data_IF_808776176099
#
_entry.id   IF_808776176099
#
_cell.length_a   1.000
_cell.length_b   1.000
_cell.length_c   1.000
_cell.angle_alpha   90.00
_cell.angle_beta   90.00
_cell.angle_gamma   90.00
#
_symmetry.space_group_name_H-M   'P 1'
#
loop_
_entity.id
_entity.type
_entity.pdbx_description
1 polymer ?
#
# COMPACT_ATOMS: atom_id res chain seq x y z
N UNK A 1 17.35 19.58 39.02
CA UNK A 1 16.79 19.81 37.77
C UNK A 1 15.87 17.96 37.94
N UNK A 2 14.95 18.37 37.47
CA UNK A 2 13.94 16.86 37.55
C UNK A 2 14.34 15.88 36.22
N UNK A 3 14.74 14.68 36.41
CA UNK A 3 14.78 13.58 35.90
C UNK A 3 14.31 12.61 35.68
N UNK A 4 12.63 12.68 36.87
CA UNK A 4 11.60 12.11 36.12
C UNK A 4 10.52 12.88 35.15
N UNK A 5 10.83 13.76 34.57
CA UNK A 5 10.03 14.78 33.86
C UNK A 5 10.64 14.06 32.23
N UNK A 6 11.74 14.22 32.45
CA UNK A 6 12.58 13.41 30.71
C UNK A 6 12.04 11.80 30.48
N UNK A 7 11.89 11.09 31.55
CA UNK A 7 11.46 9.59 31.45
C UNK A 7 10.26 9.83 30.96
N UNK A 8 9.07 10.47 31.06
CA UNK A 8 7.97 10.40 30.90
C UNK A 8 7.35 10.98 29.65
N UNK A 9 8.38 11.79 29.48
CA UNK A 9 8.54 12.32 28.28
C UNK A 9 8.82 11.23 26.78
N UNK A 10 10.30 10.40 27.36
CA UNK A 10 10.60 9.68 26.56
C UNK A 10 9.41 8.30 26.64
N UNK A 11 8.94 7.99 27.41
CA UNK A 11 7.45 6.58 27.27
C UNK A 11 6.39 7.32 26.43
N UNK A 12 6.16 8.61 26.44
CA UNK A 12 5.08 9.17 25.18
C UNK A 12 5.19 9.13 23.70
N UNK A 13 6.93 9.28 23.46
CA UNK A 13 6.63 8.63 22.58
C UNK A 13 6.78 7.35 21.90
N UNK A 14 6.95 6.54 22.52
CA UNK A 14 6.81 5.20 22.29
C UNK A 14 5.58 4.58 21.80
N UNK A 15 4.41 5.07 22.57
CA UNK A 15 2.93 4.93 22.09
C UNK A 15 2.39 5.58 21.20
N UNK A 16 3.43 5.94 20.35
CA UNK A 16 2.68 6.75 18.81
C UNK A 16 2.99 6.14 17.89
N UNK A 17 3.34 5.26 17.89
CA UNK A 17 3.69 3.31 16.90
C UNK A 17 2.41 2.74 17.21
N UNK A 18 1.44 2.38 17.52
CA UNK A 18 0.59 2.08 17.47
C UNK A 18 -0.84 2.22 16.06
N UNK A 19 -0.38 1.65 15.11
CA UNK A 19 -1.37 0.97 14.16
C UNK A 19 -2.59 0.56 14.25
N UNK A 20 -3.83 1.77 14.05
CA UNK A 20 -5.00 1.14 14.68
C UNK A 20 -5.57 -0.44 13.80
N UNK A 21 -5.50 -1.34 13.98
CA UNK A 21 -6.21 -2.19 13.70
C UNK A 21 -7.97 -2.24 13.80
N UNK A 22 -8.26 -2.58 12.53
CA UNK A 22 -10.16 -2.32 12.51
C UNK A 22 -10.24 -3.86 12.40
N UNK A 23 -10.86 -4.24 13.25
CA UNK A 23 -11.53 -5.75 13.19
C UNK A 23 -12.49 -5.49 11.87
N UNK A 24 -12.00 -6.80 10.96
CA UNK A 24 -12.69 -7.22 10.13
C UNK A 24 -13.46 -8.44 10.23
N UNK A 25 -14.98 -8.59 9.60
CA UNK A 25 -15.30 -10.10 10.04
C UNK A 25 -14.43 -10.61 8.62
N UNK A 26 -14.59 -12.56 9.42
CA UNK A 26 -13.96 -13.11 8.52
C UNK A 26 -14.83 -13.20 7.16
N UNK A 27 -14.38 -13.73 5.86
CA UNK A 27 -14.26 -14.09 4.80
C UNK A 27 -15.58 -15.37 4.65
N UNK A 28 -16.56 -15.38 4.01
CA UNK A 28 -17.21 -16.71 3.71
C UNK A 28 -16.70 -17.49 2.93
N UNK A 29 -16.23 -18.60 3.26
CA UNK A 29 -15.62 -19.71 2.81
C UNK A 29 -16.18 -19.93 1.40
N UNK A 30 -15.66 -20.42 0.11
CA UNK A 30 -16.02 -20.61 -1.32
C UNK A 30 -16.92 -21.70 -1.27
N UNK A 31 -17.28 -22.29 -0.31
CA UNK A 31 -18.33 -23.15 -0.22
C UNK A 31 -19.70 -22.70 0.56
N UNK A 32 -19.82 -21.67 0.75
CA UNK A 32 -20.83 -20.67 1.33
C UNK A 32 -21.90 -20.35 0.48
N UNK A 33 -23.17 -20.39 0.85
CA UNK A 33 -24.29 -19.81 -0.50
C UNK A 33 -23.61 -18.40 -1.74
N UNK A 34 -23.98 -18.39 -2.81
CA UNK A 34 -23.44 -17.52 -3.33
C UNK A 34 -24.00 -16.10 -2.97
N UNK A 35 -25.12 -15.95 -2.34
CA UNK A 35 -26.20 -14.59 -1.76
C UNK A 35 -25.35 -13.86 -0.71
N UNK A 36 -24.80 -15.24 -0.01
CA UNK A 36 -24.16 -14.48 1.43
C UNK A 36 -22.45 -14.11 0.88
N UNK A 37 -21.57 -14.76 -0.37
CA UNK A 37 -20.54 -14.55 -0.60
C UNK A 37 -20.44 -13.07 -1.26
N UNK A 38 -21.69 -12.68 -2.19
CA UNK A 38 -21.96 -11.83 -3.10
C UNK A 38 -22.40 -10.47 -2.09
N UNK A 39 -23.15 -10.83 -1.15
CA UNK A 39 -23.74 -9.77 0.14
C UNK A 39 -22.26 -9.18 0.57
N UNK A 40 -21.67 -10.05 1.27
CA UNK A 40 -20.14 -9.55 1.99
C UNK A 40 -19.61 -8.98 0.92
N UNK A 41 -18.87 -9.53 -0.33
CA UNK A 41 -18.01 -8.64 -1.55
C UNK A 41 -18.63 -7.21 -1.57
N UNK A 42 -19.98 -7.03 -1.55
CA UNK A 42 -20.40 -5.53 -2.09
C UNK A 42 -20.36 -5.08 -0.74
N UNK A 43 -20.09 -5.33 0.39
CA UNK A 43 -20.19 -4.69 2.06
C UNK A 43 -18.78 -4.17 1.77
N UNK A 44 -17.89 -4.83 1.43
CA UNK A 44 -16.27 -4.94 2.01
C UNK A 44 -15.00 -4.97 0.68
N UNK A 45 -16.27 -4.43 -0.42
CA UNK A 45 -15.09 -4.05 -1.45
C UNK A 45 -14.43 -2.43 -1.65
N UNK A 46 -12.85 -2.81 -2.15
CA UNK A 46 -12.69 -1.33 -2.20
C UNK A 46 -13.36 -0.57 -2.98
N UNK A 47 -13.59 0.17 -2.33
CA UNK A 47 -14.42 2.22 -2.91
C UNK A 47 -13.25 2.89 -3.45
N UNK A 48 -12.19 3.34 -2.76
CA UNK A 48 -11.45 4.30 -2.85
C UNK A 48 -10.30 4.04 -2.03
N UNK A 49 -9.00 4.56 -2.71
CA UNK A 49 -7.91 4.78 -2.11
C UNK A 49 -7.34 5.74 -2.10
N UNK A 50 -6.57 6.09 -0.82
CA UNK A 50 -6.56 7.69 -0.27
C UNK A 50 -5.03 7.43 0.18
N UNK A 51 -4.30 8.55 -0.59
CA UNK A 51 -2.81 8.68 -0.38
C UNK A 51 -2.46 9.90 -0.67
N UNK A 52 -1.59 10.04 -0.16
CA UNK A 52 -0.56 11.29 -0.57
C UNK A 52 0.19 11.39 -2.05
N UNK A 53 0.12 12.51 -2.77
CA UNK A 53 1.07 12.21 -3.60
C UNK A 53 1.94 13.23 -3.24
N UNK A 54 3.20 13.18 -2.57
CA UNK A 54 4.23 14.20 -3.18
C UNK A 54 5.15 14.81 -3.98
N UNK A 55 4.99 15.59 -4.58
CA UNK A 55 6.11 16.08 -5.65
C UNK A 55 6.83 16.93 -5.55
N UNK A 56 8.45 16.16 -5.55
CA UNK A 56 9.52 17.48 -5.45
C UNK A 56 10.00 18.06 -6.70
N UNK A 57 10.04 19.29 -6.06
CA UNK A 57 10.35 20.41 -7.29
C UNK A 57 11.97 20.58 -6.65
N UNK A 58 13.18 20.27 -7.66
CA UNK A 58 14.16 20.20 -8.08
C UNK A 58 14.58 22.43 -8.23
N UNK A 59 15.67 22.44 -7.68
CA UNK A 59 15.98 24.17 -7.69
C UNK A 59 15.89 24.59 -8.62
N UNK A 60 16.31 23.47 -10.18
CA UNK A 60 16.00 24.53 -11.17
C UNK A 60 14.92 24.30 -12.10
N UNK A 61 13.83 23.73 -11.33
CA UNK A 61 12.56 24.34 -11.53
C UNK A 61 12.06 22.83 -12.70
N UNK A 62 12.56 21.97 -12.31
CA UNK A 62 12.25 20.51 -12.96
C UNK A 62 11.46 19.35 -11.62
N UNK A 63 10.77 18.42 -12.21
CA UNK A 63 10.52 17.85 -11.14
C UNK A 63 11.28 16.88 -11.34
N UNK A 64 11.45 16.41 -10.02
CA UNK A 64 12.72 15.46 -9.29
C UNK A 64 11.89 13.97 -8.99
N UNK A 65 11.14 14.23 -8.60
CA UNK A 65 10.37 12.85 -8.35
C UNK A 65 8.75 13.01 -7.67
N UNK A 66 7.92 12.23 -8.56
CA UNK A 66 6.24 12.16 -8.13
C UNK A 66 6.36 11.05 -7.05
N UNK A 67 6.23 10.47 -5.86
CA UNK A 67 6.04 9.42 -4.71
C UNK A 67 4.71 9.78 -4.16
N UNK A 68 3.80 8.52 -4.91
CA UNK A 68 2.76 8.61 -4.18
C UNK A 68 2.27 7.66 -3.27
N UNK A 69 2.17 7.68 -2.64
CA UNK A 69 1.90 6.96 -0.83
C UNK A 69 0.36 6.83 -0.87
N UNK A 70 -0.12 5.34 -0.80
CA UNK A 70 -1.08 5.49 -0.71
C UNK A 70 -1.43 5.09 1.37
N UNK A 71 -1.94 4.91 1.99
CA UNK A 71 -1.86 5.25 3.02
C UNK A 71 -2.72 4.37 3.68
N UNK A 72 -4.50 4.37 3.23
CA UNK A 72 -5.57 3.96 3.44
C UNK A 72 -6.44 3.55 2.47
N UNK A 73 -6.88 2.06 2.52
CA UNK A 73 -8.22 1.75 1.79
C UNK A 73 -9.44 2.32 2.42
N UNK A 74 -10.53 2.91 1.52
CA UNK A 74 -11.73 2.72 1.98
C UNK A 74 -12.79 1.87 1.31
N UNK A 75 -13.63 0.80 2.17
CA UNK A 75 -14.21 -0.20 2.07
C UNK A 75 -15.43 0.37 1.66
N UNK A 76 -16.59 -0.88 1.03
CA UNK A 76 -17.61 -0.04 0.44
C UNK A 76 -18.70 0.51 1.61
N UNK A 77 -18.27 -0.20 2.54
CA UNK A 77 -18.99 -0.11 3.93
C UNK A 77 -18.73 1.83 4.54
N UNK A 78 -17.89 1.76 4.46
CA UNK A 78 -16.98 3.46 4.67
C UNK A 78 -15.97 3.17 5.82
N UNK A 79 -15.80 1.96 6.33
CA UNK A 79 -14.64 1.91 7.36
C UNK A 79 -13.17 2.36 6.56
N UNK A 80 -12.38 2.47 7.10
CA UNK A 80 -11.29 2.91 6.66
C UNK A 80 -10.07 2.08 7.01
N UNK A 81 -9.48 1.29 6.53
CA UNK A 81 -8.29 0.53 6.56
C UNK A 81 -6.89 0.75 6.53
N UNK A 82 -6.02 1.31 7.21
CA UNK A 82 -4.94 1.60 7.45
C UNK A 82 -3.85 0.25 7.36
N UNK A 83 -4.15 -0.50 8.04
CA UNK A 83 -2.99 -1.48 8.32
C UNK A 83 -3.22 -3.14 6.76
N UNK A 84 -2.23 -2.79 6.15
CA UNK A 84 -2.73 -4.28 5.03
C UNK A 84 -2.58 -5.64 5.76
N UNK A 85 -2.14 -6.01 6.88
CA UNK A 85 -2.47 -7.09 7.97
C UNK A 85 -4.08 -7.49 8.11
N UNK A 86 -4.94 -6.32 8.25
CA UNK A 86 -6.33 -6.70 8.58
C UNK A 86 -7.23 -7.06 7.43
N UNK A 87 -6.40 -6.90 6.18
CA UNK A 87 -7.14 -7.42 4.73
C UNK A 87 -6.66 -8.76 4.44
N UNK A 88 -5.39 -9.13 5.38
CA UNK A 88 -5.21 -10.75 5.21
C UNK A 88 -6.64 -11.54 5.83
N UNK A 89 -6.97 -10.72 7.08
CA UNK A 89 -8.36 -11.56 7.63
C UNK A 89 -9.39 -12.12 6.58
N UNK A 90 -9.37 -11.12 5.03
CA UNK A 90 -10.45 -10.62 4.51
C UNK A 90 -9.89 -11.67 3.17
N UNK A 91 -9.36 -11.79 2.86
CA UNK A 91 -8.36 -12.84 1.75
C UNK A 91 -8.30 -14.21 1.99
N UNK A 92 -7.95 -14.64 3.40
CA UNK A 92 -7.37 -15.31 3.24
C UNK A 92 -5.95 -15.77 3.91
N UNK A 93 -4.82 -16.52 4.31
CA UNK A 93 -3.54 -16.16 4.67
C UNK A 93 -2.69 -16.91 3.29
N UNK A 94 -3.79 -18.10 2.54
CA UNK A 94 -3.28 -18.92 1.27
C UNK A 94 -3.34 -17.74 0.14
N UNK A 95 -3.82 -16.24 -0.04
CA UNK A 95 -4.04 -16.01 -0.88
C UNK A 95 -2.58 -14.76 -1.62
N UNK A 96 -2.41 -15.14 -2.84
CA UNK A 96 -1.06 -14.41 -3.30
C UNK A 96 -1.01 -12.91 -3.13
N UNK A 97 -1.99 -12.53 -2.59
CA UNK A 97 -1.20 -10.92 -2.03
C UNK A 97 -0.67 -11.16 -0.62
N UNK A 98 -0.53 -12.33 0.27
CA UNK A 98 0.13 -12.63 1.46
C UNK A 98 1.48 -12.58 1.61
N UNK A 99 2.24 -12.83 0.31
CA UNK A 99 3.53 -12.18 0.29
C UNK A 99 3.67 -11.27 -0.12
N UNK A 100 3.16 -10.43 -0.93
CA UNK A 100 3.02 -8.62 -1.15
C UNK A 100 3.13 -7.98 0.12
N UNK A 101 1.82 -8.18 0.92
CA UNK A 101 1.38 -7.77 2.41
C UNK A 101 2.91 -8.03 3.35
N UNK A 102 3.26 -9.00 3.43
CA UNK A 102 4.44 -9.43 4.52
C UNK A 102 5.97 -8.64 4.01
N UNK A 103 5.93 -8.21 2.57
CA UNK A 103 6.75 -7.51 2.57
C UNK A 103 6.56 -6.03 2.82
N UNK A 104 5.42 -5.47 2.37
CA UNK A 104 4.98 -4.40 2.99
C UNK A 104 5.35 -3.75 4.53
N UNK A 105 4.50 -5.01 5.67
CA UNK A 105 4.94 -5.12 6.76
C UNK A 105 6.11 -5.11 7.39
N UNK A 106 6.87 -6.07 6.77
CA UNK A 106 8.50 -6.04 6.85
C UNK A 106 9.37 -4.67 6.80
N UNK A 107 9.40 -4.17 5.31
CA UNK A 107 9.71 -3.02 4.91
C UNK A 107 8.90 -1.77 5.89
N UNK A 108 7.55 -1.50 6.35
CA UNK A 108 7.57 -0.04 6.85
C UNK A 108 7.93 -0.68 8.68
N UNK A 109 8.10 -1.55 9.17
CA UNK A 109 8.53 -2.01 10.38
C UNK A 109 10.20 -1.78 10.04
N UNK A 110 10.83 -2.51 9.25
CA UNK A 110 12.51 -1.96 9.27
C UNK A 110 12.43 -0.22 9.38
N UNK A 111 11.41 0.20 8.00
CA UNK A 111 11.42 2.02 8.15
C UNK A 111 10.95 2.60 9.58
N UNK A 112 9.89 2.59 9.63
CA UNK A 112 9.79 2.90 11.32
C UNK A 112 10.54 2.21 12.51
N UNK A 113 11.28 1.53 12.57
CA UNK A 113 12.26 0.89 13.10
C UNK A 113 13.37 2.20 13.15
N UNK A 114 13.93 2.58 11.98
CA UNK A 114 14.93 3.11 11.84
C UNK A 114 14.81 4.77 11.51
N UNK A 115 13.77 4.92 11.62
CA UNK A 115 13.22 6.64 12.40
C UNK A 115 13.42 6.58 13.36
N UNK A 116 12.29 5.81 14.11
CA UNK A 116 11.90 5.63 15.88
C UNK A 116 13.62 5.06 16.56
N UNK A 117 14.45 4.06 16.15
CA UNK A 117 15.74 3.98 16.42
C UNK A 117 16.59 5.31 16.25
N UNK A 118 16.81 6.07 14.99
CA UNK A 118 17.38 7.29 14.93
C UNK A 118 17.02 8.09 15.51
N UNK A 119 15.82 8.47 15.31
CA UNK A 119 15.01 9.83 16.54
C UNK A 119 15.91 9.76 18.08
N UNK A 120 15.33 8.26 18.51
CA UNK A 120 15.98 7.89 19.86
C UNK A 120 17.19 7.99 20.32
N UNK A 121 18.42 7.59 19.29
CA UNK A 121 19.64 7.71 19.09
C UNK A 121 20.42 9.08 19.27
N UNK A 122 19.50 9.86 18.25
CA UNK A 122 19.77 11.65 18.45
C UNK A 122 19.64 12.28 19.17
N UNK A 123 18.08 12.18 20.03
CA UNK A 123 18.14 12.17 21.40
C UNK A 123 19.39 12.31 22.28
N UNK A 124 19.35 10.86 22.37
CA UNK A 124 20.54 10.30 23.65
C UNK A 124 21.66 10.45 23.62
N UNK A 125 22.15 11.19 22.25
CA UNK A 125 23.65 11.47 21.56
C UNK A 125 23.45 12.98 22.00
N UNK A 126 22.81 13.61 21.82
CA UNK A 126 22.32 15.10 22.57
C UNK A 126 22.34 15.45 23.62
N UNK A 127 22.34 14.11 24.66
CA UNK A 127 22.10 14.60 26.17
C UNK A 127 23.11 14.70 26.56
N UNK A 128 23.91 13.13 26.27
CA UNK A 128 25.56 13.49 26.28
C UNK A 128 26.57 14.33 25.89
N UNK A 129 26.12 14.93 24.94
CA UNK A 129 26.99 15.78 23.97
C UNK A 129 26.70 16.94 25.26
N UNK A 130 25.62 17.50 25.34
CA UNK A 130 25.27 18.58 26.35
C UNK A 130 25.82 18.16 27.43
N UNK A 131 25.55 17.14 28.00
CA UNK A 131 26.21 17.04 29.97
C UNK A 131 27.76 16.89 30.15
N UNK A 132 28.65 16.90 28.56
CA UNK A 132 30.02 16.84 28.20
C UNK A 132 30.43 18.37 28.66
N UNK A 133 29.70 19.22 28.00
CA UNK A 133 29.83 21.05 28.01
C UNK A 133 29.80 21.42 29.96
N UNK A 134 28.96 20.75 30.28
CA UNK A 134 28.80 21.33 31.50
C UNK A 134 29.63 20.47 32.67
N UNK A 135 30.52 19.58 32.52
CA UNK A 135 31.53 19.08 33.43
C UNK A 135 32.85 19.27 33.16
N UNK A 136 33.26 20.86 34.24
CA UNK A 136 34.88 21.49 34.30
C UNK A 136 35.34 21.78 33.09
N UNK A 137 35.40 23.20 33.02
CA UNK A 137 36.28 24.00 32.26
C UNK A 137 37.87 23.66 31.52
N UNK A 138 38.19 22.85 31.92
CA UNK A 138 39.97 22.45 32.47
C UNK A 138 39.94 21.24 31.09
N UNK A 139 38.97 20.56 30.81
CA UNK A 139 39.61 19.37 29.96
C UNK A 139 38.61 19.35 28.57
N UNK A 140 39.51 19.58 27.44
CA UNK A 140 38.49 19.59 26.11
C UNK A 140 37.57 18.84 25.54
N UNK A 141 37.29 18.95 24.42
CA UNK A 141 36.43 18.27 23.97
C UNK A 141 36.41 16.67 24.26
N UNK A 142 36.21 16.28 25.54
CA UNK A 142 36.82 14.83 25.88
C UNK A 142 36.11 13.84 24.80
N UNK A 143 36.17 12.49 25.01
CA UNK A 143 35.60 11.14 24.93
C UNK A 143 34.59 11.49 24.96
N UNK A 144 33.74 12.01 25.54
CA UNK A 144 31.95 11.87 26.31
C UNK A 144 31.35 12.49 25.12
N UNK A 145 32.14 13.60 24.68
CA UNK A 145 31.09 14.78 23.57
C UNK A 145 31.30 14.05 22.14
N UNK A 146 32.54 13.23 22.07
CA UNK A 146 32.42 12.84 20.21
C UNK A 146 31.60 11.70 20.65
N UNK A 147 31.31 10.95 21.20
CA UNK A 147 30.75 9.78 21.65
C UNK A 147 29.29 10.21 21.40
N UNK A 148 28.91 11.66 22.30
CA UNK A 148 27.31 11.62 21.93
C UNK A 148 27.21 12.16 20.55
N UNK A 149 28.39 12.86 19.88
CA UNK A 149 27.87 13.37 18.71
C UNK A 149 27.96 12.40 17.90
N UNK A 150 28.59 11.42 17.73
CA UNK A 150 28.68 10.46 17.09
C UNK A 150 27.12 9.65 16.92
N UNK A 151 26.95 9.27 18.12
CA UNK A 151 25.33 8.57 18.29
C UNK A 151 24.51 9.41 17.62
N UNK A 152 24.71 10.92 17.99
CA UNK A 152 23.54 12.35 17.64
C UNK A 152 23.40 12.15 15.82
N UNK A 153 25.01 11.88 15.53
CA UNK A 153 24.99 11.99 13.87
C UNK A 153 24.47 10.69 13.15
N UNK A 154 25.38 9.80 14.07
CA UNK A 154 24.60 8.26 13.72
C UNK A 154 22.48 8.07 13.41
N UNK A 155 22.32 8.29 14.39
CA UNK A 155 21.07 8.57 14.53
C UNK A 155 19.74 9.73 13.48
N UNK A 156 20.75 10.46 13.58
CA UNK A 156 19.82 11.23 12.06
C UNK A 156 20.40 11.00 10.49
N UNK A 157 21.26 9.97 10.61
CA UNK A 157 21.45 9.57 9.26
C UNK A 157 20.23 8.41 9.47
N UNK A 158 20.46 7.46 10.06
CA UNK A 158 19.26 6.43 10.17
C UNK A 158 17.82 7.12 10.01
N UNK A 159 17.47 8.01 10.59
CA UNK A 159 16.41 8.54 10.30
C UNK A 159 16.08 8.86 8.95
N UNK A 160 16.87 9.85 8.23
CA UNK A 160 17.01 10.17 7.00
C UNK A 160 16.87 8.75 5.59
N UNK A 161 17.74 8.07 6.10
CA UNK A 161 17.33 6.68 5.47
C UNK A 161 16.27 5.52 5.47
N UNK A 162 15.70 6.06 6.83
CA UNK A 162 14.77 5.20 6.93
C UNK A 162 13.27 5.91 5.95
N UNK A 163 13.01 7.47 6.48
CA UNK A 163 12.39 8.21 5.73
C UNK A 163 12.33 8.65 4.39
N UNK A 164 13.49 8.22 4.06
CA UNK A 164 13.86 8.54 2.30
C UNK A 164 14.78 7.54 1.79
N UNK A 165 15.29 6.34 1.87
CA UNK A 165 15.67 5.30 1.34
C UNK A 165 14.55 4.27 1.35
N UNK A 166 13.74 4.07 2.11
CA UNK A 166 12.55 2.95 2.32
C UNK A 166 11.42 3.77 1.81
N UNK A 167 11.32 4.80 1.88
CA UNK A 167 9.69 5.18 1.63
C UNK A 167 8.99 4.53 0.48
N UNK A 168 10.07 4.89 -0.48
CA UNK A 168 9.22 4.59 -1.73
C UNK A 168 8.93 2.89 -2.27
N UNK A 169 9.62 2.26 -1.30
CA UNK A 169 9.67 0.83 -2.10
C UNK A 169 8.11 0.29 -1.34
N UNK A 170 8.21 0.99 0.36
CA UNK A 170 7.15 0.49 0.69
C UNK A 170 5.48 0.93 0.19
N UNK A 171 5.95 2.34 -0.22
CA UNK A 171 4.63 2.69 -0.75
C UNK A 171 4.37 2.55 -2.19
N UNK A 172 5.27 1.58 -3.31
CA UNK A 172 5.03 0.49 -4.35
C UNK A 172 4.40 -0.63 -4.01
N UNK A 173 5.17 -0.99 -2.83
CA UNK A 173 4.56 -2.71 -1.88
C UNK A 173 2.71 -2.91 -1.60
N UNK A 174 2.63 -1.66 -1.07
CA UNK A 174 1.25 -1.41 -0.82
C UNK A 174 0.14 -0.53 -1.87
N UNK A 175 0.28 -0.07 -2.65
CA UNK A 175 -0.01 0.26 -3.88
C UNK A 175 -0.47 -1.30 -4.81
N UNK A 176 0.43 -1.71 -5.14
CA UNK A 176 0.33 -3.54 -5.30
C UNK A 176 -0.63 -4.39 -4.31
N UNK A 177 -1.10 -4.08 -3.56
CA UNK A 177 -1.88 -4.63 -2.56
C UNK A 177 -3.35 -4.23 -2.75
N UNK A 178 -3.69 -2.83 -2.66
CA UNK A 178 -4.53 -2.66 -2.80
C UNK A 178 -5.34 -2.29 -4.10
N UNK A 179 -4.38 -2.95 -5.42
CA UNK A 179 -5.03 -2.99 -6.54
C UNK A 179 -4.94 -4.04 -6.84
N UNK A 180 -4.41 -5.20 -6.38
CA UNK A 180 -4.80 -6.67 -6.71
C UNK A 180 -5.97 -7.01 -5.30
N UNK A 181 -6.23 -6.05 -4.11
CA UNK A 181 -7.16 -6.37 -3.68
C UNK A 181 -8.05 -6.97 -3.91
N UNK A 182 -9.14 -6.11 -4.76
CA UNK A 182 -10.39 -6.52 -5.43
C UNK A 182 -10.33 -7.90 -5.98
N UNK A 183 -9.63 -8.24 -7.12
CA UNK A 183 -9.24 -9.44 -7.74
C UNK A 183 -8.85 -10.76 -6.81
N UNK A 184 -8.35 -10.64 -5.31
CA UNK A 184 -7.85 -11.26 -4.92
C UNK A 184 -9.16 -11.68 -3.21
N UNK A 185 -9.60 -10.76 -3.01
CA UNK A 185 -11.20 -10.59 -2.51
C UNK A 185 -12.26 -12.09 -3.11
N UNK A 186 -12.48 -11.45 -4.66
CA UNK A 186 -13.16 -12.19 -5.70
C UNK A 186 -12.72 -13.68 -5.86
N UNK A 187 -11.39 -14.06 -5.84
CA UNK A 187 -10.51 -15.12 -6.31
C UNK A 187 -10.96 -16.07 -4.54
N UNK A 188 -10.82 -15.50 -3.59
CA UNK A 188 -10.94 -15.94 -2.54
C UNK A 188 -12.01 -16.98 -2.09
N UNK A 189 -13.21 -15.87 -2.99
CA UNK A 189 -14.59 -16.24 -2.92
C UNK A 189 -15.10 -17.06 -3.95
N UNK A 190 -14.25 -17.33 -5.00
CA UNK A 190 -14.54 -18.22 -6.44
C UNK A 190 -15.41 -17.55 -6.86
N UNK A 191 -15.65 -15.93 -7.32
CA UNK A 191 -16.96 -15.19 -7.85
C UNK A 191 -16.23 -14.58 -8.99
N UNK A 192 -16.67 -14.43 -10.27
CA UNK A 192 -16.34 -14.32 -11.79
C UNK A 192 -17.22 -13.48 -12.46
N UNK A 193 -17.02 -12.49 -12.50
CA UNK A 193 -17.52 -10.97 -13.53
C UNK A 193 -17.53 -9.73 -12.83
N UNK A 194 -17.97 -8.64 -13.41
CA UNK A 194 -17.87 -7.17 -12.94
C UNK A 194 -19.52 -6.87 -12.06
N UNK A 195 -18.63 -5.93 -11.18
CA UNK A 195 -19.71 -5.38 -10.65
C UNK A 195 -20.72 -6.24 -10.13
N UNK A 196 -21.95 -5.50 -10.43
CA UNK A 196 -23.67 -6.24 -9.65
C UNK A 196 -23.41 -7.91 -10.37
N UNK A 197 -22.72 -8.28 -11.83
CA UNK A 197 -22.87 -9.35 -11.92
C UNK A 197 -22.21 -10.11 -11.80
N UNK A 198 -21.88 -10.61 -10.86
CA UNK A 198 -20.95 -11.54 -10.00
C UNK A 198 -21.84 -12.90 -9.68
N UNK A 199 -20.87 -14.07 -10.26
CA UNK A 199 -21.31 -15.73 -10.68
C UNK A 199 -20.51 -16.01 -10.22
N UNK A 200 -21.28 -17.01 -9.38
CA UNK A 200 -19.94 -18.16 -9.01
C UNK A 200 -19.25 -18.50 -10.25
N UNK A 201 -18.05 -18.75 -9.78
CA UNK A 201 -17.02 -19.71 -11.26
C UNK A 201 -16.84 -20.78 -11.23
N UNK A 202 -17.52 -21.60 -10.19
CA UNK A 202 -17.56 -22.77 -9.94
C UNK A 202 -19.17 -23.83 -10.34
N UNK A 203 -19.81 -22.57 -10.46
CA UNK A 203 -21.39 -23.12 -11.25
C UNK A 203 -20.77 -23.54 -12.58
N UNK A 204 -21.27 -24.84 -12.81
CA UNK A 204 -21.25 -25.48 -14.11
C UNK A 204 -21.94 -24.73 -14.65
N UNK A 205 -20.98 -23.80 -16.37
CA UNK A 205 -22.18 -23.20 -17.28
C UNK A 205 -23.18 -24.11 -17.23
N UNK A 206 -24.46 -23.84 -17.17
CA UNK A 206 -25.60 -24.15 -17.28
C UNK A 206 -25.34 -25.05 -19.07
N UNK A 207 -25.45 -25.99 -18.96
CA UNK A 207 -25.40 -26.83 -20.10
C UNK A 207 -26.17 -26.41 -21.13
N UNK A 208 -25.47 -25.56 -22.57
CA UNK A 208 -25.82 -25.60 -23.04
C UNK A 208 -27.07 -26.15 -23.91
N UNK A 209 -28.50 -26.08 -23.91
CA UNK A 209 -29.00 -26.55 -24.29
C UNK A 209 -28.98 -26.85 -26.17
N UNK A 210 -28.69 -28.00 -26.63
CA UNK A 210 -28.08 -27.78 -27.84
C UNK A 210 -28.52 -26.98 -29.05
N UNK A 211 -28.01 -25.72 -29.52
CA UNK A 211 -28.83 -25.03 -30.51
C UNK A 211 -29.16 -25.74 -31.30
N UNK A 212 -31.18 -25.55 -31.46
CA UNK A 212 -32.12 -26.39 -32.65
C UNK A 212 -30.99 -26.21 -33.65
N UNK A 213 -31.01 -27.27 -34.53
CA UNK A 213 -30.15 -27.85 -35.50
C UNK A 213 -30.17 -26.27 -37.11
N UNK A 214 -28.96 -26.11 -37.39
CA UNK A 214 -29.35 -25.09 -37.86
C UNK A 214 -30.14 -25.16 -39.49
N UNK A 215 -30.69 -24.62 -40.21
CA UNK A 215 -31.52 -24.85 -41.41
C UNK A 215 -30.42 -25.09 -42.22
N UNK A 216 -30.34 -26.11 -43.04
CA UNK A 216 -29.79 -26.05 -44.36
C UNK A 216 -29.22 -24.92 -44.85
N UNK A 217 -28.12 -24.58 -44.89
CA UNK A 217 -27.57 -23.29 -45.22
C UNK A 217 -27.61 -23.44 -46.72
N UNK A 218 -28.06 -22.68 -47.54
CA UNK A 218 -27.73 -23.06 -49.20
C UNK A 218 -26.35 -22.53 -49.36
N UNK A 219 -25.71 -22.52 -50.55
CA UNK A 219 -24.38 -22.04 -50.69
C UNK A 219 -24.32 -21.02 -51.32
N UNK A 220 -23.59 -19.77 -50.34
CA UNK A 220 -23.66 -18.44 -50.67
C UNK A 220 -22.32 -18.34 -51.99
N UNK A 221 -22.94 -17.95 -53.36
CA UNK A 221 -21.92 -17.57 -54.37
C UNK A 221 -21.51 -15.92 -53.98
N UNK A 222 -20.29 -15.62 -53.37
CA UNK A 222 -19.73 -14.19 -53.26
C UNK A 222 -18.47 -14.26 -52.64
N UNK A 223 -17.30 -14.28 -53.86
CA UNK A 223 -16.42 -13.00 -54.49
C UNK A 223 -15.47 -13.15 -53.44
N UNK A 224 -13.98 -13.63 -54.24
CA UNK A 224 -12.78 -13.21 -53.28
C UNK A 224 -11.92 -12.16 -53.57
N UNK A 225 -12.51 -10.94 -53.98
CA UNK A 225 -12.03 -9.86 -54.50
C UNK A 225 -12.70 -8.62 -53.62
N UNK A 226 -12.73 -8.59 -52.06
CA UNK A 226 -12.87 -7.31 -51.50
C UNK A 226 -11.31 -6.60 -51.16
N UNK A 227 -11.32 -5.50 -51.77
CA UNK A 227 -10.39 -4.54 -51.15
C UNK A 227 -9.86 -4.57 -49.72
N UNK A 228 -8.53 -4.15 -49.74
CA UNK A 228 -7.97 -4.55 -48.49
C UNK A 228 -8.76 -2.69 -47.54
N UNK A 229 -9.30 -3.07 -46.53
CA UNK A 229 -9.63 -1.98 -46.00
C UNK A 229 -8.62 -0.92 -45.41
N UNK A 230 -8.67 -0.04 -45.56
CA UNK A 230 -7.75 1.47 -44.88
C UNK A 230 -6.92 1.13 -44.26
N UNK A 231 -5.67 1.65 -44.15
CA UNK A 231 -4.87 1.61 -42.75
C UNK A 231 -5.41 2.87 -41.84
N UNK A 232 -5.41 2.22 -40.42
CA UNK A 232 -5.84 3.47 -39.53
C UNK A 232 -4.71 5.08 -39.04
N UNK A 233 -4.98 6.12 -38.97
CA UNK A 233 -4.32 6.99 -38.82
C UNK A 233 -3.45 6.95 -37.49
N UNK A 234 -2.75 7.26 -37.01
CA UNK A 234 -1.41 7.17 -36.09
C UNK A 234 -2.14 7.54 -35.04
N UNK A 235 -1.70 7.04 -33.61
CA UNK A 235 -2.80 7.78 -32.35
C UNK A 235 -2.06 9.18 -32.11
N UNK A 236 -2.87 10.17 -31.75
CA UNK A 236 -2.64 11.56 -31.28
C UNK A 236 -1.95 11.23 -30.05
N UNK A 237 -0.69 11.55 -29.65
CA UNK A 237 -0.63 11.96 -28.23
C UNK A 237 -1.03 12.59 -27.52
N UNK A 238 -1.50 11.53 -26.11
CA UNK A 238 -1.90 12.42 -25.07
C UNK A 238 -1.60 13.39 -24.42
N UNK A 239 -2.32 14.72 -24.63
CA UNK A 239 -2.23 15.91 -24.23
C UNK A 239 -3.00 15.71 -22.73
N UNK A 240 -2.00 15.39 -21.45
CA UNK A 240 -2.08 14.79 -20.19
C UNK A 240 -2.59 16.65 -19.46
N UNK A 241 -3.85 16.78 -19.25
CA UNK A 241 -4.23 17.73 -18.70
C UNK A 241 -4.47 17.72 -17.26
N UNK A 242 -3.54 18.46 -16.23
CA UNK A 242 -3.66 17.87 -15.09
C UNK A 242 -4.92 19.48 -13.99
N UNK A 243 -6.12 19.41 -13.87
CA UNK A 243 -6.52 19.66 -12.95
C UNK A 243 -6.20 19.64 -11.71
N UNK A 244 -5.74 20.62 -11.05
CA UNK A 244 -5.73 20.91 -9.80
C UNK A 244 -6.91 21.60 -8.74
N UNK A 245 -7.49 20.91 -7.88
CA UNK A 245 -8.81 21.55 -7.20
C UNK A 245 -8.40 21.73 -5.91
#
# INVERSE_FOLDING_TARGET
MSVPRLALALSLTAALGCSAHVPLPLAPPPAAPLAERVHYYNQYRPRATSGMAQVTFGTFGGYSALQTSVDHVVLANGTVVSDPEDLLQMVGPDAPLAGSVRRATNAQAVASGLTWGGVAASVVGSIIMLTSIGSDPYDGFGTPFWAGFGIALGGSIATGVGRWGLGPSAAAAREAVYVGLDGAIRAHMSLCGPGDALRDCNASAPVATPPPSPPPVAPSQDSPWASPPPLPPPPLAPTVSIHAR
#
